data_IF_508648956577
#
_entry.id   IF_508648956577
#
_cell.length_a   1.000
_cell.length_b   1.000
_cell.length_c   1.000
_cell.angle_alpha   90.00
_cell.angle_beta   90.00
_cell.angle_gamma   90.00
#
_symmetry.space_group_name_H-M   'P 1'
#
loop_
_entity.id
_entity.type
_entity.pdbx_description
1 polymer ?
#
# COMPACT_ATOMS: atom_id res chain seq x y z
N UNK A 1 -31.53 -24.88 10.83
CA UNK A 1 -30.58 -23.43 11.31
C UNK A 1 -30.08 -23.18 10.21
N UNK A 2 -29.72 -22.57 9.60
CA UNK A 2 -29.03 -22.19 8.03
C UNK A 2 -27.76 -21.26 8.43
N UNK A 3 -26.67 -22.52 9.14
CA UNK A 3 -25.18 -21.78 9.64
C UNK A 3 -24.81 -21.43 8.25
N UNK A 4 -24.67 -20.24 7.81
CA UNK A 4 -23.93 -19.38 6.42
C UNK A 4 -22.84 -19.58 7.58
N UNK A 5 -21.44 -19.77 6.62
CA UNK A 5 -20.35 -20.34 6.92
C UNK A 5 -19.63 -18.78 7.07
N UNK A 6 -19.27 -18.10 7.71
CA UNK A 6 -18.43 -16.76 8.25
C UNK A 6 -17.64 -16.82 7.34
N UNK A 7 -18.25 -15.70 6.31
CA UNK A 7 -17.40 -15.22 5.46
C UNK A 7 -15.86 -15.01 5.82
N UNK A 8 -14.67 -15.09 5.41
CA UNK A 8 -13.27 -14.96 6.62
C UNK A 8 -13.40 -13.30 6.37
N UNK A 9 -13.34 -13.12 7.08
CA UNK A 9 -13.05 -11.18 7.13
C UNK A 9 -11.79 -11.49 6.11
N UNK A 10 -11.76 -10.65 4.35
CA UNK A 10 -10.94 -10.80 4.01
C UNK A 10 -9.71 -9.74 4.99
N UNK A 11 -8.72 -9.98 4.25
CA UNK A 11 -7.82 -9.00 5.36
C UNK A 11 -7.00 -8.64 4.43
N UNK A 12 -8.22 -7.53 3.82
CA UNK A 12 -7.71 -6.47 2.31
C UNK A 12 -6.20 -5.30 3.03
N UNK A 13 -5.96 -5.55 4.23
CA UNK A 13 -5.03 -4.53 4.83
C UNK A 13 -3.88 -5.22 6.02
N UNK A 14 -2.67 -5.71 5.70
CA UNK A 14 -1.57 -5.95 6.31
C UNK A 14 -0.87 -4.79 6.37
N UNK A 15 -0.25 -4.20 7.76
CA UNK A 15 0.68 -3.50 8.03
C UNK A 15 2.09 -3.79 7.66
N UNK A 16 2.57 -3.19 6.57
CA UNK A 16 4.18 -2.63 6.45
C UNK A 16 4.98 -1.57 7.28
N UNK A 17 5.96 -1.82 7.69
CA UNK A 17 6.56 -1.05 9.02
C UNK A 17 8.24 -1.39 8.35
N UNK A 18 8.65 0.04 7.97
CA UNK A 18 9.72 0.31 7.38
C UNK A 18 10.42 1.83 8.00
N UNK A 19 11.45 1.30 8.30
CA UNK A 19 12.76 2.42 8.95
C UNK A 19 13.09 3.15 7.76
N UNK A 20 13.20 4.41 8.14
CA UNK A 20 13.77 5.01 7.08
C UNK A 20 14.85 6.29 7.70
N UNK A 21 15.72 6.82 7.07
CA UNK A 21 16.66 8.00 8.05
C UNK A 21 15.03 9.28 7.81
N UNK A 22 15.69 9.88 9.32
CA UNK A 22 14.87 11.16 9.03
C UNK A 22 15.17 12.08 8.31
N UNK A 23 16.32 12.12 7.72
CA UNK A 23 15.82 13.40 7.04
C UNK A 23 15.53 13.19 5.81
N UNK A 24 15.04 12.00 5.30
CA UNK A 24 14.65 11.45 4.21
C UNK A 24 12.73 11.65 4.58
N UNK A 25 12.56 10.75 5.37
CA UNK A 25 11.27 11.14 6.24
C UNK A 25 10.54 12.05 6.00
N UNK A 26 11.15 13.87 6.38
CA UNK A 26 11.10 14.71 6.17
C UNK A 26 10.56 15.61 5.21
N UNK A 27 11.56 15.09 3.94
CA UNK A 27 11.55 15.05 2.82
C UNK A 27 10.26 14.65 1.71
N UNK A 28 10.24 13.35 2.09
CA UNK A 28 9.32 12.80 1.73
C UNK A 28 7.97 13.56 2.03
N UNK A 29 7.72 13.72 3.72
CA UNK A 29 6.26 13.98 3.91
C UNK A 29 6.11 15.25 2.96
N UNK A 30 7.05 16.48 3.03
CA UNK A 30 6.97 17.40 2.40
C UNK A 30 6.29 17.29 1.00
N UNK A 31 7.11 16.78 0.36
CA UNK A 31 7.13 16.58 -0.79
C UNK A 31 5.39 15.93 -1.11
N UNK A 32 5.04 15.36 -0.18
CA UNK A 32 3.46 14.28 -0.12
C UNK A 32 2.52 15.90 -0.11
N UNK A 33 2.71 16.36 0.77
CA UNK A 33 2.18 17.55 1.20
C UNK A 33 1.95 18.57 0.18
N UNK A 34 2.39 18.72 -0.75
CA UNK A 34 2.82 19.97 -2.09
C UNK A 34 1.60 19.50 -3.00
N UNK A 35 1.32 17.80 -2.95
CA UNK A 35 0.91 17.47 -3.73
C UNK A 35 -0.53 16.82 -3.31
N UNK A 36 -1.10 17.42 -1.92
CA UNK A 36 -1.89 16.78 -1.39
C UNK A 36 -2.32 15.59 -1.12
N UNK A 37 -1.34 14.53 -0.87
CA UNK A 37 -1.50 13.00 -1.22
C UNK A 37 -0.63 13.27 0.48
N UNK A 38 -0.99 11.59 1.41
CA UNK A 38 -0.06 11.24 2.67
C UNK A 38 0.58 10.39 2.06
N UNK A 39 1.95 10.33 2.81
CA UNK A 39 3.00 9.25 2.62
C UNK A 39 2.46 7.84 2.03
N UNK A 40 1.58 7.41 2.58
CA UNK A 40 0.65 6.21 2.67
C UNK A 40 0.18 6.03 1.63
N UNK A 41 -0.50 6.88 1.07
CA UNK A 41 -1.19 6.95 -0.44
C UNK A 41 0.17 7.00 -2.08
N UNK A 42 1.30 7.74 -1.10
CA UNK A 42 2.30 7.52 -2.06
C UNK A 42 3.18 6.10 -1.64
N UNK A 43 3.12 5.52 -0.86
CA UNK A 43 3.91 4.30 -0.86
C UNK A 43 3.23 3.17 -1.06
N UNK A 44 2.07 2.97 -1.34
CA UNK A 44 1.24 2.32 -2.24
C UNK A 44 0.66 2.44 -3.22
N UNK A 45 1.19 3.36 -3.92
CA UNK A 45 1.77 3.55 -5.51
C UNK A 45 2.69 2.82 -5.92
N UNK A 46 3.76 3.71 -5.21
CA UNK A 46 4.89 2.89 -5.03
C UNK A 46 5.03 1.19 -5.06
N UNK A 47 4.71 0.47 -3.80
CA UNK A 47 4.82 -0.69 -4.03
C UNK A 47 3.98 -1.57 -5.40
N UNK A 48 2.66 -0.48 -6.03
CA UNK A 48 1.42 -1.08 -6.92
C UNK A 48 2.96 -1.20 -8.29
N UNK A 49 3.08 -0.08 -8.65
CA UNK A 49 3.67 0.20 -9.61
C UNK A 49 5.15 -0.74 -9.59
N UNK A 50 6.08 -0.77 -8.56
CA UNK A 50 7.56 -2.11 -8.46
C UNK A 50 6.98 -3.18 -8.62
N UNK A 51 5.70 -3.38 -8.25
CA UNK A 51 4.66 -5.19 -8.48
C UNK A 51 4.50 -5.26 -9.72
N UNK A 52 4.23 -4.38 -10.81
CA UNK A 52 3.45 -4.55 -12.11
C UNK A 52 4.89 -4.13 -13.11
N UNK A 53 5.84 -3.03 -12.56
CA UNK A 53 7.16 -3.20 -13.44
C UNK A 53 7.93 -4.38 -13.45
N UNK A 54 7.42 -5.59 -12.27
CA UNK A 54 8.62 -6.59 -12.10
C UNK A 54 7.51 -8.06 -12.55
N UNK A 55 6.90 -7.61 -12.25
CA UNK A 55 5.44 -9.26 -13.25
C UNK A 55 5.16 -8.90 -14.69
N UNK A 56 5.44 -7.42 -15.19
CA UNK A 56 5.14 -7.56 -16.77
C UNK A 56 3.61 -6.93 -17.12
N UNK A 57 3.15 -7.44 -16.16
CA UNK A 57 1.75 -7.16 -15.82
C UNK A 57 0.61 -6.64 -14.98
N UNK A 58 -0.48 -5.69 -15.18
CA UNK A 58 -1.20 -5.21 -13.87
C UNK A 58 -1.17 -5.63 -13.10
N UNK A 59 -1.52 -5.28 -11.49
CA UNK A 59 -1.64 -5.59 -10.16
C UNK A 59 -3.14 -6.05 -10.27
N UNK A 60 -3.58 -7.22 -9.90
CA UNK A 60 -4.95 -7.57 -9.82
C UNK A 60 -5.24 -8.21 -7.93
N UNK A 61 -6.36 -7.91 -7.22
CA UNK A 61 -6.61 -7.54 -6.49
C UNK A 61 -7.29 -9.43 -6.08
N UNK A 62 -6.31 -10.58 -6.36
CA UNK A 62 -7.12 -11.65 -6.16
C UNK A 62 -5.36 -12.61 -6.46
N UNK A 63 -4.97 -12.42 -7.40
CA UNK A 63 -3.32 -13.15 -7.08
C UNK A 63 -2.95 -13.34 -5.59
#
# INVERSE_FOLDING_TARGET
MNVQPDRPVEERTARLTVLIDPRKKAVFERLCAQEDLTPSQVVRRLIRSYIEERQGRPWTAGD
#
